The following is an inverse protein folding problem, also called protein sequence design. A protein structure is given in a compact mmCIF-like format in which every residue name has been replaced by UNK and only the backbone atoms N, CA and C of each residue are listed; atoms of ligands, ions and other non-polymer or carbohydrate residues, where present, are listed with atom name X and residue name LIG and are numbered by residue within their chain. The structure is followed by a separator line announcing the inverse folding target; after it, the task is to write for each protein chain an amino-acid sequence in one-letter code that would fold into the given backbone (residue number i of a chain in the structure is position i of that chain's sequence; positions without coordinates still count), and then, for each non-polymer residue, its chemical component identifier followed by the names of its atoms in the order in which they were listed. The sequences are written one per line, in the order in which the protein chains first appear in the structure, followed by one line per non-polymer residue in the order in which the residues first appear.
data_IF_759830280694
#
_entry.id   IF_759830280694
#
_cell.length_a   1.000
_cell.length_b   1.000
_cell.length_c   1.000
_cell.angle_alpha   90.00
_cell.angle_beta   90.00
_cell.angle_gamma   90.00
#
_symmetry.space_group_name_H-M   'P 1'
#
loop_
_entity.id
_entity.type
_entity.pdbx_description
1 polymer ?
#
# COMPACT_ATOMS: atom_id res chain seq x y z
N UNK A 1 9.61 -13.73 18.00
CA UNK A 1 9.28 -14.13 16.53
C UNK A 1 9.08 -15.78 16.41
N UNK A 2 10.11 -16.79 17.26
CA UNK A 2 9.84 -18.34 17.06
C UNK A 2 8.60 -18.57 17.47
N UNK A 3 8.32 -17.95 18.74
CA UNK A 3 7.30 -18.50 19.73
C UNK A 3 5.62 -18.20 18.63
N UNK A 4 5.84 -16.82 18.54
CA UNK A 4 4.57 -16.79 17.14
C UNK A 4 4.53 -17.63 15.86
N UNK A 5 5.52 -18.28 15.31
CA UNK A 5 5.72 -19.15 14.57
C UNK A 5 4.81 -20.54 15.00
N UNK A 6 5.50 -20.58 16.30
CA UNK A 6 5.24 -22.04 16.71
C UNK A 6 3.75 -21.85 16.68
N UNK A 7 2.94 -20.73 17.60
CA UNK A 7 1.50 -20.61 17.84
C UNK A 7 0.92 -20.85 16.61
N UNK A 8 0.97 -20.31 15.54
CA UNK A 8 0.50 -20.24 13.89
C UNK A 8 0.73 -21.71 13.51
N UNK A 9 1.52 -22.15 13.42
CA UNK A 9 1.70 -24.37 13.08
C UNK A 9 1.23 -25.03 14.16
N UNK A 10 0.94 -24.50 15.22
CA UNK A 10 -0.28 -25.29 16.12
C UNK A 10 -1.75 -24.94 15.68
N UNK A 11 -2.30 -23.81 16.03
CA UNK A 11 -3.53 -23.05 15.41
C UNK A 11 -3.56 -24.28 14.18
N UNK A 12 -2.83 -23.95 13.00
CA UNK A 12 -2.52 -23.82 11.56
C UNK A 12 -3.33 -25.82 11.52
N UNK A 13 -2.68 -26.47 12.57
CA UNK A 13 -2.75 -27.56 12.84
C UNK A 13 -3.95 -28.14 13.44
N UNK A 14 -4.04 -27.70 14.52
CA UNK A 14 -5.23 -28.04 14.73
C UNK A 14 -6.56 -27.72 13.74
N UNK A 15 -6.82 -26.61 13.59
CA UNK A 15 -7.72 -26.38 12.53
C UNK A 15 -7.69 -27.36 11.38
N UNK A 16 -6.89 -27.74 11.12
CA UNK A 16 -6.87 -28.93 9.96
C UNK A 16 -7.39 -30.17 10.21
N UNK A 17 -7.14 -30.35 12.31
CA UNK A 17 -7.52 -31.91 12.28
C UNK A 17 -8.64 -31.62 12.68
N UNK A 18 -9.49 -30.40 13.03
CA UNK A 18 -10.98 -30.52 13.34
C UNK A 18 -12.02 -30.09 11.91
N UNK A 19 -11.13 -29.70 11.13
CA UNK A 19 -12.20 -29.62 9.63
C UNK A 19 -12.03 -31.05 9.25
N UNK A 20 -11.92 -31.62 9.38
CA UNK A 20 -11.79 -33.14 8.77
C UNK A 20 -11.31 -33.40 7.45
N UNK A 21 -10.45 -31.99 6.85
CA UNK A 21 -9.79 -32.05 5.46
C UNK A 21 -8.27 -33.16 5.63
N UNK A 22 -8.40 -33.96 4.20
CA UNK A 22 -7.19 -34.21 3.97
C UNK A 22 -6.09 -33.85 3.44
N UNK A 23 -4.63 -34.50 3.99
CA UNK A 23 -3.68 -33.55 3.41
C UNK A 23 -3.45 -33.97 2.25
N UNK A 24 -4.27 -34.17 1.45
CA UNK A 24 -4.10 -33.87 0.14
C UNK A 24 -5.48 -32.80 -0.60
N UNK A 25 -6.25 -32.56 0.25
CA UNK A 25 -7.25 -31.54 0.10
C UNK A 25 -6.28 -30.03 0.34
N UNK A 26 -5.51 -29.98 1.51
CA UNK A 26 -5.21 -29.01 1.91
C UNK A 26 -3.74 -28.73 0.82
N UNK A 27 -2.98 -29.50 0.70
CA UNK A 27 -2.16 -29.50 -0.47
C UNK A 27 -2.67 -28.92 -1.91
N UNK A 28 -3.72 -29.25 -2.46
CA UNK A 28 -4.38 -28.78 -3.41
C UNK A 28 -5.07 -27.59 -3.60
N UNK A 29 -5.84 -27.05 -2.23
CA UNK A 29 -5.86 -25.93 -1.85
C UNK A 29 -4.70 -24.62 -2.03
N UNK A 30 -3.65 -25.54 -1.47
CA UNK A 30 -1.72 -24.74 -1.45
C UNK A 30 -1.51 -24.58 -3.12
N UNK A 31 -1.69 -25.34 -4.13
CA UNK A 31 -1.71 -25.13 -5.05
C UNK A 31 -2.72 -24.22 -6.32
N UNK A 32 -3.38 -24.49 -5.58
CA UNK A 32 -4.28 -23.51 -6.40
C UNK A 32 -3.93 -21.61 -5.52
N UNK A 33 -3.77 -21.47 -4.46
CA UNK A 33 -2.92 -20.10 -3.79
C UNK A 33 -1.73 -19.62 -4.79
N UNK A 34 -1.10 -20.62 -5.69
CA UNK A 34 0.35 -19.99 -6.80
C UNK A 34 -0.61 -20.50 -8.48
N UNK A 35 -1.92 -19.90 -8.81
CA UNK A 35 -2.62 -19.94 -9.33
C UNK A 35 -2.04 -18.53 -10.26
N UNK A 36 -1.81 -17.83 -11.20
CA UNK A 36 -1.49 -16.67 -12.39
C UNK A 36 -2.33 -15.44 -11.78
N UNK A 37 -3.49 -15.82 -11.23
CA UNK A 37 -4.19 -14.41 -10.58
C UNK A 37 -3.54 -14.40 -9.11
N UNK A 38 -3.07 -15.01 -8.30
CA UNK A 38 -2.86 -14.46 -6.91
C UNK A 38 -1.40 -14.22 -7.40
N UNK A 39 -0.25 -14.81 -7.68
CA UNK A 39 1.09 -14.39 -8.06
C UNK A 39 0.44 -13.17 -8.85
N UNK A 40 -0.10 -12.93 -9.95
CA UNK A 40 -0.25 -11.46 -10.15
C UNK A 40 -0.30 -10.31 -9.29
N UNK A 41 -1.78 -10.77 -8.42
CA UNK A 41 -1.89 -9.70 -7.63
C UNK A 41 -0.66 -9.70 -6.15
N UNK A 42 -0.18 -10.75 -5.93
CA UNK A 42 1.16 -10.76 -4.98
C UNK A 42 1.91 -9.79 -5.29
N UNK A 43 2.42 -9.99 -7.07
CA UNK A 43 3.54 -8.69 -7.74
C UNK A 43 2.89 -7.63 -7.84
N UNK A 44 1.39 -7.50 -7.96
CA UNK A 44 0.85 -6.04 -7.85
C UNK A 44 1.27 -5.23 -6.65
N UNK A 45 0.60 -5.75 -5.43
CA UNK A 45 1.04 -5.02 -4.38
C UNK A 45 2.66 -5.22 -3.74
N UNK A 46 3.29 -6.07 -4.42
CA UNK A 46 4.82 -5.45 -3.85
C UNK A 46 5.06 -4.58 -4.46
N UNK A 47 4.71 -4.27 -6.17
CA UNK A 47 5.20 -3.23 -7.04
C UNK A 47 4.33 -2.03 -6.77
N UNK A 48 3.42 -1.88 -5.86
CA UNK A 48 3.02 -0.53 -5.00
C UNK A 48 3.52 -0.24 -4.15
N UNK A 49 4.48 -1.33 -3.09
CA UNK A 49 5.49 -0.74 -2.27
C UNK A 49 6.51 0.00 -2.76
N UNK A 50 7.88 -0.95 -3.11
CA UNK A 50 8.99 -0.15 -3.14
C UNK A 50 8.86 0.47 -4.48
N UNK A 51 8.80 -0.23 -5.54
CA UNK A 51 9.11 0.83 -7.02
C UNK A 51 8.58 1.91 -6.81
N UNK A 52 6.84 2.20 -6.61
CA UNK A 52 6.14 3.05 -7.04
C UNK A 52 6.67 3.99 -5.92
N UNK A 53 6.89 4.14 -4.93
CA UNK A 53 7.47 4.78 -3.77
C UNK A 53 9.01 5.24 -4.09
N UNK A 54 9.69 4.68 -4.82
CA UNK A 54 11.48 5.51 -5.50
C UNK A 54 10.89 6.23 -6.77
N UNK A 55 10.06 5.76 -7.27
CA UNK A 55 9.09 6.47 -8.74
C UNK A 55 8.58 8.15 -7.96
N UNK A 56 8.23 7.79 -7.30
CA UNK A 56 7.78 9.25 -6.52
C UNK A 56 8.66 9.90 -6.03
N UNK A 57 9.60 9.91 -5.54
CA UNK A 57 10.55 10.11 -4.79
C UNK A 57 11.56 10.53 -5.61
N UNK A 58 11.85 9.83 -6.99
CA UNK A 58 12.58 10.45 -8.05
C UNK A 58 11.78 11.20 -8.59
N UNK A 59 10.86 11.65 -8.53
CA UNK A 59 10.27 12.83 -9.47
C UNK A 59 9.92 14.34 -8.72
N UNK A 60 10.09 13.78 -7.51
CA UNK A 60 9.88 15.26 -6.11
C UNK A 60 11.30 15.54 -5.60
N UNK A 61 12.44 14.52 -6.09
CA UNK A 61 13.68 15.25 -5.87
C UNK A 61 14.10 16.74 -6.37
N UNK A 62 13.41 17.24 -7.04
CA UNK A 62 13.80 18.71 -7.79
C UNK A 62 13.20 20.01 -7.11
N UNK A 63 11.98 19.05 -6.35
CA UNK A 63 11.65 19.67 -5.25
C UNK A 63 12.02 20.15 -3.79
N UNK A 64 13.01 18.81 -3.48
CA UNK A 64 13.77 18.49 -2.14
C UNK A 64 14.81 19.52 -2.01
N UNK A 65 15.52 19.50 -2.98
CA UNK A 65 16.90 20.33 -2.95
C UNK A 65 16.40 21.71 -2.85
N UNK A 66 15.42 22.38 -2.67
CA UNK A 66 14.72 23.71 -2.10
C UNK A 66 14.95 23.46 -0.54
N UNK A 67 14.33 22.39 0.35
CA UNK A 67 14.18 22.27 1.60
C UNK A 67 15.68 22.73 2.48
N UNK A 68 15.69 23.20 4.11
CA UNK A 68 17.18 23.36 4.05
C UNK A 68 17.45 21.65 5.18
N UNK A 69 18.49 21.79 5.38
CA UNK A 69 18.93 20.19 5.94
C UNK A 69 18.43 20.46 7.32
N UNK A 70 18.17 21.26 8.11
CA UNK A 70 17.26 21.01 9.64
C UNK A 70 15.62 20.42 9.03
N UNK A 71 15.18 19.81 7.82
CA UNK A 71 14.15 19.75 7.36
C UNK A 71 14.26 18.54 7.22
N UNK A 72 15.64 18.09 6.65
CA UNK A 72 15.87 16.48 6.48
C UNK A 72 16.24 15.61 7.57
N UNK A 73 16.22 16.57 8.66
CA UNK A 73 17.31 15.29 9.74
C UNK A 73 15.80 14.64 10.57
N UNK A 74 14.36 14.52 9.97
CA UNK A 74 13.47 13.40 10.57
C UNK A 74 13.61 12.63 9.96
N UNK A 75 14.87 11.40 9.91
CA UNK A 75 14.93 10.14 9.16
C UNK A 75 13.42 8.93 9.87
N UNK A 76 12.96 9.46 10.93
CA UNK A 76 11.69 8.86 11.82
C UNK A 76 10.62 9.13 10.61
N UNK A 77 10.37 10.75 10.44
CA UNK A 77 9.63 10.65 10.07
C UNK A 77 9.38 10.31 8.61
N UNK A 78 10.73 10.13 7.82
CA UNK A 78 10.43 9.82 6.73
C UNK A 78 9.86 8.48 6.23
N UNK A 79 10.33 7.78 6.94
CA UNK A 79 10.31 5.88 7.25
C UNK A 79 8.68 5.74 7.14
N UNK A 80 8.18 6.87 8.37
CA UNK A 80 6.46 6.53 8.58
C UNK A 80 5.60 7.04 7.60
N UNK A 81 5.68 8.15 6.67
CA UNK A 81 5.55 8.68 5.65
C UNK A 81 5.28 7.63 4.28
N UNK A 82 6.22 7.02 4.12
CA UNK A 82 6.92 6.00 3.29
C UNK A 82 5.48 5.01 3.45
N UNK A 83 5.83 4.05 4.82
CA UNK A 83 4.85 3.46 5.02
C UNK A 83 3.17 3.76 4.53
N UNK A 84 3.33 4.75 5.21
CA UNK A 84 1.94 5.25 4.66
C UNK A 84 1.11 5.75 3.88
N UNK A 85 2.35 5.60 2.80
CA UNK A 85 1.91 5.78 1.16
C UNK A 85 1.73 4.13 0.73
N UNK A 86 2.57 3.41 1.29
CA UNK A 86 2.80 1.75 1.14
C UNK A 86 0.79 1.10 1.35
N UNK A 87 0.34 1.74 2.71
CA UNK A 87 -1.11 1.35 3.04
C UNK A 87 -2.22 1.65 2.30
N UNK A 88 -1.83 3.20 1.56
CA UNK A 88 -2.77 4.03 1.19
C UNK A 88 -3.09 3.58 -0.15
N UNK A 89 -1.98 3.17 -0.54
CA UNK A 89 -1.66 2.93 -2.61
C UNK A 89 -2.20 1.06 -2.41
N UNK A 90 -1.77 0.33 -1.38
CA UNK A 90 -2.79 -0.87 -1.31
C UNK A 90 -4.02 -1.16 -1.33
N UNK A 91 -4.69 0.11 -0.20
CA UNK A 91 -5.98 0.33 0.33
C UNK A 91 -6.89 0.72 -1.09
N UNK A 92 -6.44 1.27 -2.22
CA UNK A 92 -6.65 1.72 -3.08
C UNK A 92 -6.79 1.40 -4.21
N UNK A 93 -5.91 0.63 -4.27
CA UNK A 93 -6.09 -1.15 -5.36
C UNK A 93 -7.12 -1.92 -5.05
N UNK A 94 -7.02 -2.26 -3.73
CA UNK A 94 -7.88 -3.01 -3.19
C UNK A 94 -9.74 -2.41 -3.38
N UNK A 95 -9.67 -1.72 -2.78
CA UNK A 95 -10.90 -0.97 -3.86
C UNK A 95 -10.84 -0.71 -5.10
N UNK A 96 -10.55 -0.34 -5.78
CA UNK A 96 -10.97 -0.84 -7.43
C UNK A 96 -10.86 -2.17 -7.64
N UNK A 97 -10.19 -2.94 -7.25
CA UNK A 97 -9.96 -4.53 -7.74
C UNK A 97 -11.61 -4.88 -7.17
N UNK A 98 -12.25 -4.36 -5.91
CA UNK A 98 -13.39 -4.80 -5.74
C UNK A 98 -14.73 -3.51 -6.05
N UNK A 99 -14.43 -2.81 -6.83
CA UNK A 99 -15.61 -2.19 -7.28
C UNK A 99 -15.99 -0.91 -6.79
N UNK A 100 -15.27 -0.80 -5.38
CA UNK A 100 -15.67 -0.07 -4.37
C UNK A 100 -15.04 1.40 -4.64
N UNK A 101 -15.44 2.15 -5.56
CA UNK A 101 -14.42 3.50 -5.99
C UNK A 101 -15.05 4.65 -4.56
N UNK A 102 -16.41 4.37 -3.88
CA UNK A 102 -16.58 5.56 -2.79
C UNK A 102 -15.43 5.38 -1.98
N UNK A 103 -14.66 4.55 -1.94
CA UNK A 103 -13.89 4.06 -0.42
C UNK A 103 -12.36 4.56 -1.09
N UNK A 104 -12.12 4.90 -2.55
CA UNK A 104 -10.85 5.56 -3.10
C UNK A 104 -11.21 7.01 -2.40
N UNK A 105 -12.67 7.38 -2.85
CA UNK A 105 -13.25 9.06 -2.62
C UNK A 105 -12.64 9.35 -0.97
N UNK A 106 -13.46 8.41 -0.47
CA UNK A 106 -13.49 8.96 1.16
C UNK A 106 -11.60 8.36 1.73
N UNK A 107 -11.30 8.22 1.23
CA UNK A 107 -9.71 7.85 1.69
C UNK A 107 -9.34 9.02 0.80
N UNK A 108 -9.37 9.45 0.10
CA UNK A 108 -9.08 11.18 -0.71
C UNK A 108 -9.42 12.32 0.37
N UNK A 109 -10.81 11.99 0.94
CA UNK A 109 -11.35 13.24 1.61
C UNK A 109 -10.72 13.12 2.77
N UNK A 110 -10.63 12.10 3.35
CA UNK A 110 -9.91 11.83 4.89
C UNK A 110 -8.73 12.42 5.07
N UNK A 111 -8.11 11.82 3.94
CA UNK A 111 -6.55 12.50 4.17
C UNK A 111 -6.02 14.44 4.17
N UNK A 112 -7.29 14.68 3.11
CA UNK A 112 -7.19 16.04 2.72
C UNK A 112 -7.69 17.14 4.27
N UNK A 113 -9.11 15.77 4.98
CA UNK A 113 -9.27 16.44 6.38
C UNK A 113 -8.34 16.41 7.30
N UNK A 114 -6.85 15.52 7.32
CA UNK A 114 -6.27 15.09 8.42
C UNK A 114 -5.35 16.75 8.10
N UNK A 115 -5.12 16.88 6.93
CA UNK A 115 -4.05 18.19 6.34
C UNK A 115 -4.33 19.12 6.78
N UNK A 116 -5.58 19.71 7.17
CA UNK A 116 -6.37 21.16 7.27
C UNK A 116 -5.47 21.03 8.99
N UNK A 117 -5.81 20.47 9.45
CA UNK A 117 -4.90 20.96 10.75
C UNK A 117 -4.01 21.10 10.90
N UNK A 118 -2.74 20.83 9.78
CA UNK A 118 -1.08 20.98 9.82
C UNK A 118 -1.22 22.63 9.50
N UNK A 119 -2.00 23.06 8.22
CA UNK A 119 -1.67 24.46 7.74
C UNK A 119 -1.87 25.03 8.34
N UNK A 120 -2.02 25.87 9.86
CA UNK A 120 -2.31 26.57 10.60
C UNK A 120 -0.42 27.19 10.74
N UNK A 121 0.05 26.80 10.52
CA UNK A 121 1.95 27.37 10.71
C UNK A 121 2.44 27.69 9.57
N UNK A 122 2.16 29.33 9.15
CA UNK A 122 2.52 29.70 8.29
C UNK A 122 4.13 29.67 7.47
N UNK A 123 4.84 29.12 8.30
CA UNK A 123 6.31 28.84 8.10
C UNK A 123 6.36 27.65 7.04
N UNK A 124 5.45 26.90 6.51
CA UNK A 124 5.69 25.59 6.44
C UNK A 124 4.71 25.63 4.73
N UNK A 125 4.35 26.17 4.36
CA UNK A 125 3.45 26.46 3.13
C UNK A 125 4.09 25.16 1.71
N UNK A 126 5.36 25.77 1.71
CA UNK A 126 6.46 24.91 0.63
C UNK A 126 6.25 23.38 1.33
N UNK A 127 6.29 23.39 2.21
CA UNK A 127 6.51 21.37 2.65
C UNK A 127 5.33 21.06 2.27
N UNK A 128 3.86 21.90 2.78
CA UNK A 128 2.71 21.02 1.86
C UNK A 128 2.55 21.32 1.23
N UNK A 129 3.00 22.27 0.21
CA UNK A 129 3.08 21.74 -0.79
C UNK A 129 3.80 21.16 -2.06
N UNK A 130 4.79 20.51 -0.79
CA UNK A 130 5.30 19.33 -1.81
C UNK A 130 5.07 18.04 -1.00
N UNK A 131 4.19 17.34 -0.29
CA UNK A 131 3.52 17.07 0.77
C UNK A 131 2.39 16.52 -0.28
N UNK A 132 1.80 17.30 -0.88
CA UNK A 132 0.25 17.41 -1.41
C UNK A 132 0.61 17.06 -2.64
N UNK A 133 1.69 17.53 -2.99
CA UNK A 133 2.11 17.12 -4.36
C UNK A 133 2.28 15.39 -4.83
N UNK A 134 3.26 15.02 -3.59
CA UNK A 134 3.22 13.24 -3.21
C UNK A 134 2.32 12.85 -2.66
N UNK A 135 0.91 13.12 -2.42
CA UNK A 135 -0.17 12.87 -2.18
C UNK A 135 -0.69 12.47 -3.25
N UNK A 136 -1.09 13.83 -4.41
CA UNK A 136 -1.81 13.05 -5.81
C UNK A 136 -0.96 12.38 -6.48
N UNK A 137 0.47 12.14 -6.66
CA UNK A 137 1.19 11.24 -7.05
C UNK A 137 0.81 9.81 -6.83
N UNK A 138 0.72 9.30 -5.21
CA UNK A 138 0.97 8.33 -4.86
C UNK A 138 -0.71 7.53 -4.91
N UNK A 139 -1.41 8.79 -5.10
CA UNK A 139 -3.33 8.08 -5.44
C UNK A 139 -3.15 8.11 -6.86
N UNK A 140 -2.43 8.73 -7.75
CA UNK A 140 -2.37 8.40 -9.46
C UNK A 140 -1.90 7.07 -9.75
N UNK A 141 -1.04 7.04 -8.93
CA UNK A 141 0.00 5.70 -9.71
C UNK A 141 -1.12 4.16 -8.58
N UNK A 142 -1.64 4.72 -7.81
CA UNK A 142 -2.92 3.94 -7.05
C UNK A 142 -3.81 3.32 -7.77
N UNK A 143 -4.48 4.20 -8.61
CA UNK A 143 -5.50 3.76 -9.68
C UNK A 143 -5.69 3.75 -10.62
N UNK A 144 -3.59 4.22 -11.20
CA UNK A 144 -3.40 3.76 -12.10
C UNK A 144 -3.36 2.48 -12.49
N UNK A 145 -2.53 1.66 -11.58
CA UNK A 145 -2.33 0.24 -11.11
C UNK A 145 -3.09 0.05 -11.10
N UNK A 146 -4.18 -0.21 -10.02
CA UNK A 146 -5.36 -0.67 -9.38
C UNK A 146 -6.28 -1.36 -11.07
N UNK A 147 -6.36 -0.09 -11.86
CA UNK A 147 -7.20 -0.38 -12.96
C UNK A 147 -6.50 -1.20 -13.78
N UNK A 148 -5.33 -0.99 -14.16
CA UNK A 148 -4.22 -1.89 -14.93
C UNK A 148 -4.51 -3.17 -14.69
N UNK A 149 -4.81 -3.83 -13.72
CA UNK A 149 -4.55 -5.00 -12.75
C UNK A 149 -6.32 -5.31 -12.98
N UNK A 150 -7.17 -4.87 -12.53
CA UNK A 150 -8.49 -4.66 -12.71
C UNK A 150 -8.53 -5.66 -14.22
N UNK A 151 -8.07 -4.69 -15.30
CA UNK A 151 -8.02 -5.06 -16.68
C UNK A 151 -7.77 -6.23 -16.75
N UNK A 152 -6.13 -6.51 -16.35
CA UNK A 152 -5.68 -7.97 -16.59
C UNK A 152 -5.66 -9.00 -15.86
N UNK A 153 -6.55 -9.31 -14.94
CA UNK A 153 -7.69 -9.72 -14.47
C UNK A 153 -8.67 -10.66 -14.58
N UNK A 154 -9.33 -9.41 -15.45
CA UNK A 154 -10.64 -9.94 -16.14
C UNK A 154 -10.17 -10.48 -17.47
N UNK A 155 -9.12 -10.19 -17.65
CA UNK A 155 -8.50 -11.10 -19.38
C UNK A 155 -7.51 -12.12 -19.24
N UNK A 156 -7.18 -12.64 -18.22
CA UNK A 156 -6.87 -13.95 -17.50
C UNK A 156 -7.96 -14.98 -17.33
#
# INVERSE_FOLDING_TARGET
LIDQVGHLIFITGISIWLSGLSVEAVLFEIHHLFDAKTLMLVGLYLFLCKPVSLIITLSLTKYTDQFNESEKANEGLASAGELIGYFERGLIATFILLGQFVGVGFLLAAKSVFRFGDMRRQSDRKLTEYIMLGTLFSFSFGIAIGKLADYLLTTL
#
